data_IF_573014546147
#
_entry.id   IF_573014546147
#
_cell.length_a   1.000
_cell.length_b   1.000
_cell.length_c   1.000
_cell.angle_alpha   90.00
_cell.angle_beta   90.00
_cell.angle_gamma   90.00
#
_symmetry.space_group_name_H-M   'P 1'
#
loop_
_entity.id
_entity.type
_entity.pdbx_description
1 polymer ?
#
# COMPACT_ATOMS: atom_id res chain seq x y z
N UNK A 1 -12.75 24.49 -10.70
CA UNK A 1 -12.09 23.28 -10.89
C UNK A 1 -12.44 22.85 -10.15
N UNK A 2 -12.85 21.24 -10.05
CA UNK A 2 -12.99 20.10 -9.13
C UNK A 2 -12.09 19.08 -9.28
N UNK A 3 -11.81 18.76 -8.13
CA UNK A 3 -11.30 17.12 -7.77
C UNK A 3 -11.55 16.67 -8.45
N UNK A 4 -10.89 15.61 -10.30
CA UNK A 4 -11.38 14.41 -10.60
C UNK A 4 -11.98 13.08 -9.84
N UNK A 5 -12.59 12.69 -9.36
CA UNK A 5 -12.76 11.20 -8.57
C UNK A 5 -13.47 10.18 -9.60
N UNK A 6 -12.69 8.85 -9.97
CA UNK A 6 -13.84 8.24 -10.37
C UNK A 6 -13.38 6.83 -9.97
N UNK A 7 -13.76 5.90 -10.09
CA UNK A 7 -14.56 4.71 -9.77
C UNK A 7 -13.42 3.57 -10.97
N UNK A 8 -12.76 2.79 -10.06
CA UNK A 8 -12.01 1.63 -10.67
C UNK A 8 -12.28 0.58 -10.30
N UNK A 9 -12.11 -0.97 -10.12
CA UNK A 9 -12.06 -1.93 -9.76
C UNK A 9 -11.08 -2.14 -9.03
N UNK A 10 -11.73 -2.25 -7.52
CA UNK A 10 -11.09 -2.70 -6.56
C UNK A 10 -10.74 -0.77 -5.93
N UNK A 11 -11.06 0.18 -6.17
CA UNK A 11 -10.46 1.00 -5.97
C UNK A 11 -11.26 2.81 -6.16
N UNK A 12 -10.28 4.07 -6.23
CA UNK A 12 -10.74 5.71 -6.65
C UNK A 12 -9.29 5.64 -7.14
N UNK A 13 -9.77 6.58 -8.29
CA UNK A 13 -8.83 7.65 -8.86
C UNK A 13 -9.52 8.73 -8.01
N UNK A 14 -8.56 9.40 -7.75
CA UNK A 14 -8.22 10.73 -7.08
C UNK A 14 -7.34 11.53 -7.46
N UNK A 15 -7.86 12.35 -8.62
CA UNK A 15 -6.89 13.24 -9.48
C UNK A 15 -5.98 12.77 -10.37
N UNK A 16 -6.23 11.57 -10.34
CA UNK A 16 -5.10 10.37 -11.35
C UNK A 16 -4.37 9.86 -10.43
N UNK A 17 -4.25 10.22 -9.21
CA UNK A 17 -3.74 9.27 -8.40
C UNK A 17 -4.20 7.95 -7.82
N UNK A 18 -3.95 6.71 -7.64
CA UNK A 18 -4.55 5.41 -7.45
C UNK A 18 -5.01 5.07 -6.26
N UNK A 19 -5.90 5.09 -5.36
CA UNK A 19 -6.33 4.31 -3.95
C UNK A 19 -7.05 2.72 -4.34
N UNK A 20 -6.40 1.83 -4.10
CA UNK A 20 -6.71 0.62 -4.16
C UNK A 20 -6.92 -0.17 -2.53
N UNK A 21 -8.09 -1.24 -2.74
CA UNK A 21 -8.84 -1.78 -1.58
C UNK A 21 -7.94 -2.85 -2.05
N UNK A 22 -7.95 -3.71 -0.88
CA UNK A 22 -6.77 -4.86 -1.18
C UNK A 22 -6.95 -5.49 0.36
N UNK A 23 -6.91 -7.34 0.27
CA UNK A 23 -7.72 -8.43 0.67
C UNK A 23 -7.13 -9.30 0.72
N UNK A 24 -6.19 -10.66 1.23
CA UNK A 24 -5.87 -11.72 1.13
C UNK A 24 -7.38 -12.68 0.75
N UNK A 25 -7.91 -12.87 -0.34
CA UNK A 25 -8.98 -13.77 -1.20
C UNK A 25 -8.65 -15.44 -0.45
N UNK A 26 -7.83 -15.42 0.84
CA UNK A 26 -7.69 -16.67 1.46
C UNK A 26 -8.58 -17.60 1.94
N UNK A 27 -9.22 -18.42 0.75
CA UNK A 27 -10.12 -19.69 1.25
C UNK A 27 -9.14 -20.36 2.08
N UNK A 28 -9.98 -20.98 2.59
CA UNK A 28 -9.83 -22.14 4.34
C UNK A 28 -8.58 -22.60 4.57
N UNK A 29 -7.31 -22.98 3.48
CA UNK A 29 -6.05 -23.77 3.09
C UNK A 29 -4.89 -23.17 3.87
N UNK A 30 -4.99 -21.44 3.97
CA UNK A 30 -3.91 -21.02 4.67
C UNK A 30 -4.30 -20.19 5.85
N UNK A 31 -3.05 -19.87 6.61
CA UNK A 31 -3.70 -19.22 8.31
C UNK A 31 -3.80 -17.31 7.12
N UNK A 32 -4.61 -17.12 8.07
CA UNK A 32 -5.20 -15.71 7.46
C UNK A 32 -3.91 -14.86 7.76
N UNK A 33 -3.65 -13.77 7.17
CA UNK A 33 -2.14 -12.94 7.42
C UNK A 33 -2.91 -11.64 8.40
N UNK A 34 -4.66 -11.69 8.15
CA UNK A 34 -5.33 -10.55 8.56
C UNK A 34 -4.92 -8.91 8.38
N UNK A 35 -4.11 -9.30 7.12
CA UNK A 35 -3.76 -7.98 6.51
C UNK A 35 -5.06 -7.32 5.14
N UNK A 36 -4.80 -5.85 5.03
CA UNK A 36 -5.83 -4.94 4.27
C UNK A 36 -5.64 -3.63 3.87
N UNK A 37 -6.22 -3.25 3.05
CA UNK A 37 -6.48 -1.62 2.46
C UNK A 37 -7.91 -1.48 2.07
N UNK A 38 -8.25 -0.11 2.46
CA UNK A 38 -9.67 -0.11 2.12
C UNK A 38 -9.81 1.26 1.88
N UNK A 39 -10.66 1.45 0.80
CA UNK A 39 -11.16 3.00 0.34
C UNK A 39 -12.55 3.21 0.81
N UNK A 40 -12.53 3.97 0.79
CA UNK A 40 -14.39 4.98 1.06
C UNK A 40 -14.45 6.07 0.95
N UNK A 41 -15.30 6.20 0.09
CA UNK A 41 -15.77 8.09 -0.12
C UNK A 41 -16.98 8.05 0.83
N UNK A 42 -16.87 9.11 1.07
CA UNK A 42 -18.22 9.81 1.49
C UNK A 42 -18.38 11.51 1.75
N UNK A 43 -19.36 12.19 0.41
CA UNK A 43 -19.41 13.33 -0.09
C UNK A 43 -17.89 13.27 -0.43
N UNK A 44 -16.84 14.44 -0.26
CA UNK A 44 -16.28 15.28 -0.34
C UNK A 44 -14.77 14.79 0.28
N UNK A 45 -14.94 13.70 1.19
CA UNK A 45 -13.74 12.91 2.05
C UNK A 45 -13.61 11.44 1.17
N UNK A 46 -12.51 11.58 0.98
CA UNK A 46 -11.74 9.94 0.71
C UNK A 46 -11.02 9.36 2.10
N UNK A 47 -11.55 8.30 2.51
CA UNK A 47 -11.13 7.48 3.77
C UNK A 47 -9.86 6.00 2.86
N UNK A 48 -8.33 6.29 2.92
CA UNK A 48 -7.80 5.46 2.63
C UNK A 48 -6.99 4.66 4.14
N UNK A 49 -7.69 3.61 4.73
CA UNK A 49 -7.18 2.79 5.67
C UNK A 49 -6.60 1.70 5.76
N UNK A 50 -5.32 1.22 6.08
CA UNK A 50 -4.61 -0.08 5.92
C UNK A 50 -4.37 -0.64 7.62
N UNK A 51 -4.09 -2.27 7.31
CA UNK A 51 -3.43 -2.83 8.11
C UNK A 51 -2.60 -4.01 7.50
N UNK A 52 -1.43 -3.70 7.96
CA UNK A 52 -0.37 -4.56 7.65
C UNK A 52 0.42 -5.23 8.28
N UNK A 53 0.10 -5.18 9.65
CA UNK A 53 0.91 -6.13 11.12
C UNK A 53 -0.33 -7.52 10.76
N UNK A 54 0.43 -8.74 10.97
CA UNK A 54 -0.43 -9.73 11.03
C UNK A 54 -0.16 -9.91 12.67
N UNK A 55 -0.66 -11.42 13.06
CA UNK A 55 -0.47 -11.51 14.40
C UNK A 55 0.97 -11.82 15.10
N UNK A 56 1.80 -12.09 14.25
CA UNK A 56 3.44 -12.22 14.34
C UNK A 56 4.34 -11.58 14.20
N UNK A 57 3.75 -10.04 14.15
CA UNK A 57 4.74 -8.72 13.89
C UNK A 57 4.47 -8.31 15.31
N UNK A 58 5.74 -7.99 15.85
CA UNK A 58 6.06 -7.67 17.23
C UNK A 58 6.67 -5.69 17.11
N UNK A 59 6.82 -5.16 16.24
CA UNK A 59 7.57 -3.98 15.93
C UNK A 59 6.45 -3.41 14.84
N UNK A 60 5.16 -2.87 15.61
CA UNK A 60 4.17 -2.17 15.38
C UNK A 60 4.19 -0.76 14.99
N UNK A 61 3.73 -0.44 14.31
CA UNK A 61 3.67 1.33 14.37
C UNK A 61 2.52 2.09 13.33
N UNK A 62 1.93 3.20 13.44
CA UNK A 62 1.28 3.99 13.01
C UNK A 62 1.77 5.04 11.92
N UNK A 63 1.14 5.46 10.89
CA UNK A 63 1.30 6.07 9.79
C UNK A 63 0.47 6.91 9.06
N UNK A 64 0.42 8.26 8.45
CA UNK A 64 -0.86 8.55 7.95
C UNK A 64 -0.66 9.92 8.01
N UNK A 65 -1.55 10.60 6.62
CA UNK A 65 -1.76 11.86 6.43
C UNK A 65 -2.90 12.19 5.76
N UNK A 66 -2.99 13.55 6.08
CA UNK A 66 -4.40 14.38 5.50
C UNK A 66 -3.77 15.39 4.60
N UNK A 67 -4.43 15.19 3.17
CA UNK A 67 -4.22 16.27 1.79
C UNK A 67 -6.01 16.82 1.97
N UNK A 68 -5.96 18.05 1.45
CA UNK A 68 -6.71 18.87 0.72
C UNK A 68 -6.87 19.42 -0.31
N UNK A 69 -7.68 19.68 -1.59
CA UNK A 69 -7.65 20.33 -2.65
C UNK A 69 -8.74 20.43 -2.91
N UNK A 70 -9.45 21.79 -3.44
CA UNK A 70 -10.74 22.18 -3.91
C UNK A 70 -11.95 21.87 -3.22
N UNK A 71 -11.57 21.92 -1.57
CA UNK A 71 -12.61 21.13 -0.59
C UNK A 71 -12.95 19.55 -0.11
N UNK A 72 -11.93 19.28 -1.56
CA UNK A 72 -11.50 17.28 -1.32
C UNK A 72 -10.41 17.25 -0.34
N UNK A 73 -10.94 16.32 0.30
CA UNK A 73 -9.78 15.79 1.67
C UNK A 73 -10.08 14.01 1.45
N UNK A 74 -8.47 14.28 1.21
CA UNK A 74 -7.76 12.40 1.47
C UNK A 74 -7.59 11.96 2.73
N UNK A 75 -7.76 11.44 3.38
CA UNK A 75 -7.67 10.92 4.92
C UNK A 75 -6.73 9.52 4.83
N UNK A 76 -5.39 9.56 5.42
CA UNK A 76 -4.47 8.17 4.70
C UNK A 76 -4.28 7.83 6.53
N UNK A 77 -4.66 6.42 6.97
CA UNK A 77 -4.15 5.83 8.17
C UNK A 77 -3.59 4.52 7.92
N UNK A 78 -2.47 4.08 8.60
CA UNK A 78 -2.14 2.90 8.17
C UNK A 78 -1.27 2.37 9.66
N UNK A 79 -1.70 1.36 9.91
CA UNK A 79 -1.34 0.01 10.82
C UNK A 79 -0.26 -0.86 10.63
N UNK A 80 0.56 -0.52 10.54
CA UNK A 80 1.89 -0.89 9.92
C UNK A 80 2.99 -1.65 10.57
N UNK A 81 3.81 -2.09 10.13
CA UNK A 81 4.89 -3.13 11.07
C UNK A 81 5.90 -3.06 10.43
N UNK A 82 7.24 -2.98 10.97
CA UNK A 82 8.60 -2.73 10.20
C UNK A 82 8.70 -4.19 9.82
N UNK A 83 8.22 -5.28 11.18
CA UNK A 83 8.68 -6.59 10.84
C UNK A 83 7.67 -7.46 9.62
N UNK A 84 6.84 -6.68 9.24
CA UNK A 84 5.90 -7.73 8.33
C UNK A 84 6.76 -8.09 7.17
N UNK A 85 5.80 -9.63 7.15
CA UNK A 85 7.01 -10.13 5.81
C UNK A 85 5.67 -10.24 4.45
N UNK A 86 4.71 -10.14 4.98
CA UNK A 86 3.78 -10.32 3.99
C UNK A 86 2.29 -9.23 4.35
N UNK A 87 1.83 -8.78 3.10
CA UNK A 87 0.61 -7.34 2.84
C UNK A 87 0.13 -7.65 1.70
N UNK A 88 -1.07 -8.06 2.05
CA UNK A 88 -2.50 -8.15 0.83
C UNK A 88 -3.14 -6.80 0.97
N UNK A 89 -2.91 -6.18 1.12
CA UNK A 89 -3.29 -4.57 1.17
C UNK A 89 -2.34 -4.07 0.03
N UNK A 90 -2.94 -2.70 -0.26
CA UNK A 90 -2.19 -1.93 -1.23
C UNK A 90 -1.66 -0.57 -0.52
N UNK A 91 -0.27 0.08 -0.59
CA UNK A 91 0.06 1.22 -0.29
C UNK A 91 -0.78 2.31 -1.03
N UNK A 92 -0.97 3.71 -0.22
CA UNK A 92 -1.23 4.64 -0.63
C UNK A 92 -0.36 5.06 -1.74
N UNK A 93 -0.73 6.68 -2.02
CA UNK A 93 0.72 7.32 -3.17
C UNK A 93 1.35 7.65 -1.82
N UNK A 94 2.70 8.28 -1.92
CA UNK A 94 3.39 9.21 -1.03
C UNK A 94 2.54 11.06 -0.90
N UNK A 95 2.91 11.38 -0.11
CA UNK A 95 2.35 12.32 0.32
C UNK A 95 2.53 13.75 -0.61
N UNK A 96 4.15 13.55 -0.85
CA UNK A 96 4.58 14.45 -2.14
C UNK A 96 3.75 14.25 -3.26
N UNK A 97 3.35 13.00 -3.87
CA UNK A 97 2.46 13.15 -5.15
C UNK A 97 1.27 13.61 -5.21
N UNK A 98 0.59 13.96 -3.98
CA UNK A 98 -0.12 14.77 -3.51
C UNK A 98 0.08 15.95 -3.89
N UNK A 99 1.04 16.62 -3.03
CA UNK A 99 1.72 17.87 -3.12
C UNK A 99 2.13 18.26 -4.62
N UNK A 100 2.82 17.38 -5.29
CA UNK A 100 3.25 17.65 -6.85
C UNK A 100 1.89 18.01 -7.97
N UNK A 101 0.55 17.08 -7.05
CA UNK A 101 -0.24 17.63 -8.37
C UNK A 101 -1.22 19.07 -7.47
N UNK A 102 -0.57 19.98 -7.27
CA UNK A 102 -1.32 20.66 -6.25
C UNK A 102 -1.89 20.82 -4.30
N UNK A 103 -1.97 19.69 -4.12
CA UNK A 103 -3.12 19.01 -2.75
C UNK A 103 -2.01 20.01 -1.48
N UNK A 104 -3.22 20.46 -0.44
CA UNK A 104 -2.47 21.87 0.25
C UNK A 104 -1.78 20.04 1.64
N UNK A 105 -0.79 19.68 2.69
CA UNK A 105 -0.53 18.54 3.56
C UNK A 105 -1.04 19.34 4.82
N UNK A 106 -2.41 18.73 5.37
CA UNK A 106 -2.87 19.85 6.36
C UNK A 106 -2.23 18.96 7.77
N UNK A 107 -2.37 17.56 7.75
CA UNK A 107 -1.37 16.85 8.51
C UNK A 107 -0.52 15.71 7.91
N UNK A 108 0.14 15.25 8.89
CA UNK A 108 1.25 14.22 8.52
C UNK A 108 1.72 13.47 10.09
N UNK A 109 1.47 12.15 10.23
CA UNK A 109 1.51 11.16 11.57
C UNK A 109 2.68 10.17 11.00
N UNK A 110 3.77 10.36 11.17
CA UNK A 110 5.34 9.33 11.24
C UNK A 110 4.84 9.19 9.31
N UNK A 111 5.80 8.35 8.84
CA UNK A 111 5.53 8.35 7.15
C UNK A 111 6.11 6.90 7.09
N UNK A 112 5.78 6.45 5.83
CA UNK A 112 6.30 5.16 5.72
C UNK A 112 7.51 4.92 4.82
N UNK A 113 8.23 4.31 5.84
CA UNK A 113 9.62 3.94 6.35
C UNK A 113 10.36 2.76 4.86
N UNK A 114 9.22 2.34 4.55
CA UNK A 114 9.41 1.40 2.93
C UNK A 114 9.07 2.13 2.36
N UNK A 115 10.13 1.97 1.23
CA UNK A 115 10.74 2.45 -0.11
C UNK A 115 9.54 1.62 -1.21
N UNK A 116 10.15 1.02 -2.06
CA UNK A 116 9.76 0.31 -2.98
C UNK A 116 9.54 -0.96 -2.74
N UNK A 117 7.90 -1.16 -2.49
CA UNK A 117 7.75 -2.94 -2.35
C UNK A 117 7.06 -3.70 -3.07
N UNK A 118 7.92 -5.06 -3.31
CA UNK A 118 7.16 -5.73 -4.48
C UNK A 118 6.70 -7.04 -4.08
N UNK A 119 4.90 -7.48 -4.61
CA UNK A 119 4.40 -7.98 -3.38
C UNK A 119 4.67 -9.44 -4.51
N UNK A 120 4.70 -10.61 -3.52
CA UNK A 120 4.66 -11.78 -4.44
C UNK A 120 3.22 -12.18 -5.00
N UNK A 121 2.56 -12.11 -6.09
CA UNK A 121 1.25 -12.49 -6.36
C UNK A 121 0.46 -13.77 -5.83
N UNK A 122 1.53 -14.51 -5.49
CA UNK A 122 1.34 -16.42 -4.87
C UNK A 122 1.22 -16.36 -3.34
N UNK A 123 2.28 -15.80 -2.92
CA UNK A 123 2.45 -15.69 -1.33
C UNK A 123 2.62 -14.54 -0.51
N UNK A 124 1.88 -13.70 -1.47
CA UNK A 124 2.19 -12.32 -0.70
C UNK A 124 3.31 -11.54 0.14
N UNK A 125 4.08 -12.47 0.02
CA UNK A 125 5.14 -11.89 0.60
C UNK A 125 6.13 -11.10 -0.22
N UNK A 126 6.64 -9.89 0.79
CA UNK A 126 7.20 -8.54 0.47
C UNK A 126 8.69 -8.74 -0.06
N UNK A 127 8.98 -8.52 -0.87
CA UNK A 127 10.52 -7.47 -1.33
C UNK A 127 10.49 -6.16 -1.27
N UNK A 128 11.44 -6.06 0.33
CA UNK A 128 11.50 -4.71 0.02
C UNK A 128 12.52 -4.23 0.10
N UNK A 129 13.11 -3.51 -0.91
CA UNK A 129 14.27 -2.75 -1.23
C UNK A 129 15.13 -2.44 -0.42
N UNK A 130 14.73 -1.73 0.79
CA UNK A 130 14.97 -1.23 1.83
C UNK A 130 15.97 -2.51 2.79
N UNK A 131 15.37 -3.84 3.21
CA UNK A 131 15.94 -5.20 3.80
C UNK A 131 17.15 -6.08 3.04
N UNK A 132 16.63 -5.73 1.62
CA UNK A 132 17.59 -6.42 0.62
C UNK A 132 18.68 -5.90 0.12
N UNK A 133 18.78 -4.80 0.44
CA UNK A 133 19.94 -3.63 -0.27
C UNK A 133 20.33 -3.74 -2.20
N UNK A 134 19.35 -4.61 -2.50
CA UNK A 134 19.40 -4.66 -4.08
C UNK A 134 18.10 -4.08 -4.79
N UNK A 135 18.13 -3.56 -5.57
CA UNK A 135 16.85 -3.07 -6.54
C UNK A 135 16.31 -4.32 -7.11
N UNK A 136 15.11 -4.43 -7.06
CA UNK A 136 13.96 -5.63 -7.48
C UNK A 136 14.25 -5.55 -9.03
N UNK A 137 14.41 -4.51 -10.11
CA UNK A 137 14.91 -4.62 -11.47
C UNK A 137 16.09 -5.55 -11.75
N UNK A 138 17.30 -5.42 -10.45
CA UNK A 138 18.57 -5.68 -10.66
C UNK A 138 18.62 -6.81 -10.53
N UNK A 139 17.70 -7.87 -9.84
CA UNK A 139 17.61 -9.10 -9.72
C UNK A 139 18.14 -9.97 -10.59
N UNK A 140 18.85 -11.43 -10.69
CA UNK A 140 19.04 -11.74 -11.89
C UNK A 140 17.75 -12.62 -12.40
N UNK A 141 17.66 -13.13 -13.43
CA UNK A 141 16.75 -14.08 -14.41
C UNK A 141 15.73 -15.29 -13.66
N UNK A 142 17.07 -15.72 -13.05
CA UNK A 142 16.81 -17.30 -12.22
C UNK A 142 16.28 -17.02 -11.01
N UNK A 143 16.57 -15.89 -10.26
CA UNK A 143 15.88 -15.15 -9.02
C UNK A 143 14.14 -15.82 -8.38
N UNK A 144 13.91 -16.06 -7.75
CA UNK A 144 12.58 -16.78 -7.42
C UNK A 144 12.19 -16.50 -6.05
N UNK A 145 10.87 -16.01 -5.73
CA UNK A 145 10.35 -16.39 -4.01
C UNK A 145 10.86 -16.82 -3.35
N UNK A 146 11.45 -16.28 -2.35
CA UNK A 146 11.23 -17.47 -1.64
C UNK A 146 10.79 -18.56 -0.49
N UNK A 147 9.66 -17.84 -0.58
CA UNK A 147 7.99 -18.52 0.10
C UNK A 147 7.61 -19.49 -0.99
N UNK A 148 7.71 -19.35 -2.10
CA UNK A 148 7.05 -20.45 -2.78
C UNK A 148 7.45 -20.52 -4.71
N UNK A 149 8.88 -20.23 -4.32
CA UNK A 149 9.78 -20.32 -6.46
C UNK A 149 9.27 -19.21 -6.89
N UNK A 150 8.03 -18.41 -6.81
CA UNK A 150 7.51 -17.88 -8.15
C UNK A 150 8.19 -16.89 -9.02
N UNK A 151 8.50 -16.49 -10.27
CA UNK A 151 9.56 -15.75 -10.64
C UNK A 151 9.51 -14.51 -10.46
N UNK A 152 10.10 -13.12 -10.88
CA UNK A 152 9.95 -11.77 -9.95
C UNK A 152 8.75 -11.39 -11.49
N UNK A 153 8.28 -12.27 -12.53
CA UNK A 153 7.57 -11.82 -13.30
C UNK A 153 5.74 -11.77 -12.45
N UNK A 154 6.06 -12.53 -11.14
CA UNK A 154 4.78 -12.87 -10.43
C UNK A 154 4.35 -11.73 -9.49
N UNK A 155 5.22 -10.85 -9.45
CA UNK A 155 5.52 -9.58 -8.41
C UNK A 155 4.63 -8.44 -9.26
N UNK A 156 4.05 -7.71 -7.98
CA UNK A 156 3.43 -6.57 -8.23
C UNK A 156 4.19 -5.81 -7.14
N UNK A 157 4.46 -4.56 -8.14
CA UNK A 157 4.70 -2.74 -7.18
C UNK A 157 3.33 -2.33 -6.37
N UNK A 158 3.15 -2.62 -5.26
CA UNK A 158 2.14 -2.17 -4.65
C UNK A 158 2.19 -0.52 -3.70
N UNK A 159 3.08 0.22 -4.04
CA UNK A 159 3.50 1.38 -3.10
C UNK A 159 4.35 2.06 -4.01
#
# INVERSE_FOLDING_TARGET
MGVEVSKVPGGLHVDGLLLKNGKCGCTSFAACCYTWSKVKKKGDEVNFTAKAATPDTNDNYTWGYTVTKDGMIVNVSIDDARDKVTYSGFLPPAASEWQDKGWTLVEKIGEREDKAVFRCGMSKWLYKEKDQGTLFISLPDNWKCPMCGSPTSGFEQIG
#
